data_IF_495619264256
#
_entry.id   IF_495619264256
#
_cell.length_a   1.000
_cell.length_b   1.000
_cell.length_c   1.000
_cell.angle_alpha   90.00
_cell.angle_beta   90.00
_cell.angle_gamma   90.00
#
_symmetry.space_group_name_H-M   'P 1'
#
loop_
_entity.id
_entity.type
_entity.pdbx_description
1 polymer ?
#
# COMPACT_ATOMS: atom_id res chain seq x y z
N UNK A 1 -12.19 4.23 -24.86
CA UNK A 1 -12.69 4.76 -23.33
C UNK A 1 -11.92 3.61 -22.54
N UNK A 2 -11.32 4.56 -21.69
CA UNK A 2 -10.96 3.61 -20.51
C UNK A 2 -12.12 3.03 -19.55
N UNK A 3 -11.54 1.51 -19.12
CA UNK A 3 -13.07 1.03 -18.17
C UNK A 3 -12.96 2.05 -16.91
N UNK A 4 -13.99 2.57 -16.26
CA UNK A 4 -14.60 3.31 -15.65
C UNK A 4 -14.07 2.59 -14.00
N UNK A 5 -13.53 2.54 -12.96
CA UNK A 5 -13.48 2.37 -11.96
C UNK A 5 -14.37 2.89 -11.10
N UNK A 6 -14.80 2.00 -10.64
CA UNK A 6 -16.28 2.26 -9.62
C UNK A 6 -15.24 2.52 -8.27
N UNK A 7 -15.30 4.12 -7.93
CA UNK A 7 -14.91 4.60 -6.38
C UNK A 7 -15.19 3.59 -5.21
N UNK A 8 -14.70 2.93 -4.46
CA UNK A 8 -15.07 2.20 -3.35
C UNK A 8 -15.50 3.40 -2.09
N UNK A 9 -14.28 4.21 -1.94
CA UNK A 9 -14.38 5.02 -1.10
C UNK A 9 -13.22 6.26 -1.06
N UNK A 10 -13.33 7.18 -0.64
CA UNK A 10 -12.38 8.40 -0.46
C UNK A 10 -12.07 9.02 0.74
N UNK A 11 -10.93 8.63 1.39
CA UNK A 11 -10.88 8.90 2.64
C UNK A 11 -9.94 9.82 2.34
N UNK A 12 -10.17 11.01 3.67
CA UNK A 12 -9.53 11.92 4.13
C UNK A 12 -7.89 11.82 5.11
N UNK A 13 -6.85 11.85 4.91
CA UNK A 13 -5.44 11.72 5.13
C UNK A 13 -4.78 12.74 5.74
N UNK A 14 -4.25 12.49 7.11
CA UNK A 14 -3.57 13.55 8.23
C UNK A 14 -2.34 13.46 7.61
N UNK A 15 -1.92 12.59 7.03
CA UNK A 15 -0.27 12.58 6.28
C UNK A 15 -0.36 11.65 5.33
N UNK A 16 0.93 11.25 4.04
CA UNK A 16 1.43 10.51 3.86
C UNK A 16 2.96 10.63 3.97
N UNK A 17 3.31 9.35 3.74
CA UNK A 17 5.14 9.21 4.24
C UNK A 17 5.41 8.40 3.39
N UNK A 18 6.48 8.97 2.41
CA UNK A 18 7.09 7.86 1.18
C UNK A 18 8.52 7.78 1.37
N UNK A 19 9.10 6.45 0.75
CA UNK A 19 10.45 6.55 0.58
C UNK A 19 10.97 5.86 -0.89
N UNK A 20 11.85 6.20 -1.42
CA UNK A 20 12.24 5.05 -2.60
C UNK A 20 13.82 4.43 -2.11
N UNK A 21 13.82 3.18 -2.18
CA UNK A 21 15.40 2.90 -1.91
C UNK A 21 15.62 1.98 -2.88
N UNK A 22 17.16 1.21 -3.19
CA UNK A 22 17.58 -0.15 -4.11
C UNK A 22 16.91 -0.95 -2.94
N UNK A 23 16.75 -1.93 -4.13
CA UNK A 23 16.74 -3.43 -3.11
C UNK A 23 17.46 -3.87 -2.22
N UNK A 24 18.92 -3.53 -1.92
CA UNK A 24 19.71 -3.88 -1.37
C UNK A 24 20.31 -2.73 -0.65
N UNK A 25 19.39 -1.73 -0.48
CA UNK A 25 19.23 -0.52 0.35
C UNK A 25 20.08 -1.20 1.99
N UNK A 26 20.95 -0.65 2.97
CA UNK A 26 21.28 -1.10 4.00
C UNK A 26 22.03 0.02 5.04
N UNK A 27 20.41 0.80 5.45
CA UNK A 27 21.10 2.15 5.99
C UNK A 27 19.04 2.65 6.55
N UNK A 28 19.41 3.80 7.64
CA UNK A 28 17.94 4.35 7.93
C UNK A 28 17.31 4.88 6.32
N UNK A 29 16.44 4.92 6.61
CA UNK A 29 15.56 5.34 5.29
C UNK A 29 15.12 6.90 5.62
N UNK A 30 15.21 7.46 5.16
CA UNK A 30 15.05 8.81 4.52
C UNK A 30 13.90 9.44 4.13
N UNK A 31 12.72 9.34 5.06
CA UNK A 31 11.32 9.88 4.42
C UNK A 31 11.10 10.96 4.24
N UNK A 32 10.65 11.44 3.01
CA UNK A 32 9.70 12.49 2.58
C UNK A 32 7.87 12.57 3.58
N UNK A 33 7.63 13.66 3.54
CA UNK A 33 6.30 13.74 4.41
C UNK A 33 5.64 14.88 3.98
N UNK A 34 4.30 14.53 3.59
CA UNK A 34 3.13 15.53 3.65
C UNK A 34 2.34 15.42 4.13
N UNK A 35 2.12 16.70 5.16
CA UNK A 35 0.82 16.87 5.84
C UNK A 35 -0.18 17.19 5.41
N UNK A 36 -1.37 16.49 5.57
CA UNK A 36 -2.75 16.65 5.33
C UNK A 36 -3.22 17.74 5.89
N UNK A 37 -3.92 18.95 5.23
CA UNK A 37 -4.52 19.74 5.32
C UNK A 37 -5.71 19.95 4.96
N UNK A 38 -6.42 19.10 4.87
CA UNK A 38 -7.97 18.79 4.03
C UNK A 38 -7.39 18.39 2.57
N UNK A 39 -6.10 18.28 2.17
CA UNK A 39 -5.93 18.50 0.73
C UNK A 39 -5.85 17.47 0.34
N UNK A 40 -5.42 16.12 1.27
CA UNK A 40 -4.61 14.71 0.92
C UNK A 40 -6.05 14.06 1.61
N UNK A 41 -5.66 13.01 0.41
CA UNK A 41 -7.09 11.78 0.43
C UNK A 41 -6.40 10.67 -0.52
N UNK A 42 -7.55 9.11 0.03
CA UNK A 42 -6.52 8.39 -0.58
C UNK A 42 -8.18 7.60 -1.38
N UNK A 43 -8.08 7.50 -2.51
CA UNK A 43 -9.23 7.12 -2.96
C UNK A 43 -8.85 5.64 -3.52
N UNK A 44 -9.82 4.40 -2.98
CA UNK A 44 -9.79 3.01 -3.00
C UNK A 44 -10.69 3.09 -4.34
N UNK A 45 -10.57 2.41 -5.49
CA UNK A 45 -11.22 2.43 -6.94
C UNK A 45 -11.55 0.76 -7.15
N UNK A 46 -12.53 0.32 -7.10
CA UNK A 46 -12.23 -1.21 -8.10
C UNK A 46 -12.02 -0.94 -9.58
N UNK A 47 -11.33 -2.04 -10.06
CA UNK A 47 -10.77 -2.18 -11.02
C UNK A 47 -11.26 -3.31 -11.87
N UNK A 48 -11.97 -3.13 -13.02
CA UNK A 48 -13.28 -4.52 -13.71
C UNK A 48 -11.30 -4.35 -14.50
N UNK A 49 -10.80 -5.34 -14.81
CA UNK A 49 -10.19 -6.25 -15.86
C UNK A 49 -10.83 -6.64 -16.85
N UNK A 50 -11.10 -5.72 -18.58
CA UNK A 50 -11.62 -6.78 -18.96
C UNK A 50 -11.31 -7.65 -19.34
N UNK A 51 -12.15 -9.00 -19.28
CA UNK A 51 -11.48 -10.44 -19.60
C UNK A 51 -11.11 -11.42 -18.34
N UNK A 52 -11.10 -10.67 -17.42
CA UNK A 52 -10.71 -11.14 -15.56
C UNK A 52 -12.06 -11.47 -15.12
N UNK A 53 -12.64 -12.52 -14.47
CA UNK A 53 -13.22 -12.78 -13.32
C UNK A 53 -12.97 -12.21 -12.25
N UNK A 54 -12.09 -11.74 -11.58
CA UNK A 54 -11.44 -11.26 -10.53
C UNK A 54 -11.29 -9.87 -10.71
N UNK A 55 -12.37 -8.56 -10.06
CA UNK A 55 -12.09 -7.54 -9.37
C UNK A 55 -10.71 -7.22 -8.98
N UNK A 56 -10.06 -6.03 -9.29
CA UNK A 56 -9.06 -5.76 -8.66
C UNK A 56 -9.17 -4.37 -7.78
N UNK A 57 -8.09 -3.91 -6.71
CA UNK A 57 -8.20 -2.81 -6.13
C UNK A 57 -6.80 -1.73 -7.02
N UNK A 58 -7.62 -0.65 -7.22
CA UNK A 58 -6.61 0.59 -7.55
C UNK A 58 -6.45 0.90 -5.83
N UNK A 59 -5.55 1.76 -5.48
CA UNK A 59 -5.51 2.76 -4.28
C UNK A 59 -4.66 4.08 -5.24
N UNK A 60 -5.57 5.18 -5.14
CA UNK A 60 -4.44 6.46 -5.43
C UNK A 60 -4.87 7.61 -4.15
N UNK A 61 -3.37 8.21 -3.86
CA UNK A 61 -3.20 8.70 -3.35
C UNK A 61 -2.83 10.56 -3.84
N UNK A 62 -4.13 11.58 -3.58
CA UNK A 62 -4.43 12.61 -4.23
C UNK A 62 -3.63 13.64 -3.41
N UNK A 63 -3.36 14.89 -3.85
CA UNK A 63 -2.84 16.28 -2.94
C UNK A 63 -3.28 16.95 -3.81
N UNK A 64 -4.47 17.71 -3.50
CA UNK A 64 -5.55 18.45 -4.09
C UNK A 64 -6.50 17.68 -5.43
N UNK A 65 -5.76 18.00 -6.51
CA UNK A 65 -6.20 17.50 -7.86
C UNK A 65 -5.18 16.63 -8.17
N UNK A 66 -3.87 16.70 -8.01
CA UNK A 66 -2.61 15.80 -8.14
C UNK A 66 -2.79 14.45 -7.69
N UNK A 67 -2.36 13.57 -8.46
CA UNK A 67 -2.25 11.82 -8.16
C UNK A 67 -1.00 11.77 -7.55
N UNK A 68 -0.70 11.62 -6.80
CA UNK A 68 1.12 11.63 -6.24
C UNK A 68 1.71 9.82 -5.75
N UNK A 69 0.28 9.33 -5.52
CA UNK A 69 1.27 8.15 -5.52
C UNK A 69 -0.37 7.30 -6.29
N UNK A 70 -0.19 6.27 -7.06
CA UNK A 70 -1.39 5.38 -7.50
C UNK A 70 -0.57 3.51 -7.76
N UNK A 71 -1.50 2.82 -7.41
CA UNK A 71 -1.56 1.55 -7.36
C UNK A 71 -2.49 0.09 -7.61
N UNK A 72 -1.74 -0.58 -8.51
CA UNK A 72 -3.08 -1.83 -8.29
C UNK A 72 -2.78 -2.50 -7.50
N UNK A 73 -3.21 -2.75 -5.97
CA UNK A 73 -2.97 -3.65 -4.67
C UNK A 73 -3.13 -5.18 -5.65
N UNK A 74 -4.46 -5.48 -6.55
CA UNK A 74 -4.23 -6.52 -6.52
C UNK A 74 -3.59 -7.39 -7.46
N UNK A 75 -2.93 -6.89 -8.58
CA UNK A 75 -2.02 -7.09 -9.17
C UNK A 75 -0.58 -7.11 -8.58
N UNK A 76 -0.49 -6.26 -7.63
CA UNK A 76 1.16 -6.57 -6.50
C UNK A 76 0.90 -7.72 -6.03
N UNK A 77 -0.45 -7.78 -5.81
CA UNK A 77 -0.80 -8.95 -4.38
C UNK A 77 -0.48 -10.56 -5.28
N UNK A 78 -1.02 -10.79 -6.07
CA UNK A 78 -0.93 -11.68 -7.44
C UNK A 78 0.69 -11.79 -7.73
N UNK A 79 1.25 -10.60 -8.18
CA UNK A 79 2.74 -10.27 -8.82
C UNK A 79 3.37 -11.76 -7.52
N UNK A 80 3.54 -10.59 -6.11
CA UNK A 80 4.12 -11.21 -5.07
C UNK A 80 3.60 -12.67 -4.56
N UNK A 81 2.28 -13.21 -4.72
CA UNK A 81 2.51 -14.83 -4.42
C UNK A 81 2.77 -15.68 -5.57
N UNK A 82 2.88 -15.08 -6.62
CA UNK A 82 3.50 -15.87 -8.05
C UNK A 82 4.56 -15.80 -8.10
N UNK A 83 5.93 -15.10 -7.27
CA UNK A 83 7.35 -14.83 -7.43
C UNK A 83 8.14 -16.21 -6.89
N UNK A 84 8.79 -16.96 -7.96
CA UNK A 84 9.64 -17.90 -8.37
C UNK A 84 10.61 -17.77 -7.11
N UNK A 85 10.78 -16.50 -6.56
CA UNK A 85 11.53 -16.72 -5.59
C UNK A 85 11.71 -17.28 -4.40
N UNK A 86 10.56 -17.43 -4.24
CA UNK A 86 10.12 -18.25 -3.11
C UNK A 86 10.49 -19.33 -2.59
N UNK A 87 10.57 -20.34 -3.77
CA UNK A 87 10.45 -21.57 -3.85
C UNK A 87 12.00 -21.92 -3.25
N UNK A 88 13.03 -21.35 -3.26
CA UNK A 88 14.32 -21.39 -3.19
C UNK A 88 14.74 -20.96 -1.85
N UNK A 89 14.62 -20.59 -0.77
CA UNK A 89 14.97 -19.38 0.18
C UNK A 89 15.07 -19.86 1.60
N UNK A 90 16.02 -20.33 2.22
CA UNK A 90 15.96 -21.43 3.45
C UNK A 90 16.66 -20.22 4.91
N UNK A 91 16.33 -19.04 4.02
CA UNK A 91 16.39 -17.92 4.59
C UNK A 91 15.26 -17.06 4.61
N UNK A 92 14.48 -16.09 5.99
CA UNK A 92 13.34 -15.11 6.04
C UNK A 92 13.79 -14.08 5.08
N UNK A 93 13.43 -14.16 4.16
CA UNK A 93 13.65 -12.88 3.28
C UNK A 93 12.23 -11.97 3.29
N UNK A 94 11.94 -10.76 3.62
CA UNK A 94 10.65 -9.84 3.57
C UNK A 94 10.20 -10.19 2.16
N UNK A 95 8.75 -10.24 2.33
CA UNK A 95 8.04 -9.95 1.34
C UNK A 95 8.13 -8.58 0.30
N UNK A 96 8.49 -8.93 -0.88
CA UNK A 96 8.60 -7.87 -1.83
C UNK A 96 7.26 -7.12 -1.70
N UNK A 97 6.48 -7.24 -1.77
CA UNK A 97 4.95 -6.49 -1.52
C UNK A 97 4.37 -7.20 -0.37
N UNK A 98 3.82 -5.81 0.49
CA UNK A 98 3.05 -6.36 1.60
C UNK A 98 2.24 -4.90 1.88
N UNK A 99 1.58 -5.06 2.81
CA UNK A 99 0.12 -4.27 3.61
C UNK A 99 0.29 -4.37 5.13
N UNK A 100 0.54 -3.28 6.00
CA UNK A 100 1.17 -3.22 6.80
C UNK A 100 -0.07 -2.22 7.43
N UNK A 101 -0.71 -3.02 8.31
CA UNK A 101 -1.95 -1.99 9.23
C UNK A 101 -1.85 -1.87 10.48
N UNK A 102 -1.72 -0.62 11.19
CA UNK A 102 -1.59 -0.34 12.97
C UNK A 102 -2.33 1.05 12.57
N UNK A 103 -3.76 0.96 13.52
CA UNK A 103 -5.04 2.49 13.82
C UNK A 103 -3.61 3.47 14.18
N UNK A 104 -3.81 4.47 13.49
CA UNK A 104 -4.63 4.96 12.49
C UNK A 104 -4.04 4.76 10.93
N UNK A 105 -3.13 4.08 10.60
CA UNK A 105 -2.26 3.88 9.97
C UNK A 105 -2.57 2.67 9.02
N UNK A 106 -2.25 3.00 7.53
CA UNK A 106 -1.88 1.84 6.37
C UNK A 106 -0.56 2.07 5.84
N UNK A 107 0.34 1.22 6.15
CA UNK A 107 1.78 1.11 4.83
C UNK A 107 1.74 -0.03 3.90
N UNK A 108 2.75 0.52 2.93
CA UNK A 108 2.94 -0.49 1.92
C UNK A 108 3.90 -0.54 1.29
N UNK A 109 4.66 -1.55 1.03
CA UNK A 109 5.82 -1.85 0.28
C UNK A 109 5.67 -2.28 -1.25
N UNK A 110 6.04 -1.74 -1.94
CA UNK A 110 6.19 -2.77 -3.24
C UNK A 110 7.26 -2.34 -4.32
N UNK A 111 7.30 -3.07 -5.33
CA UNK A 111 8.74 -2.84 -6.47
C UNK A 111 8.33 -1.35 -7.06
N UNK A 112 8.49 -0.90 -7.38
CA UNK A 112 8.21 0.60 -8.26
C UNK A 112 9.28 0.48 -9.52
N UNK A 113 8.74 0.59 -10.82
CA UNK A 113 9.05 0.62 -12.07
C UNK A 113 10.40 -0.60 -11.83
N UNK A 114 11.19 -0.96 -12.12
CA UNK A 114 12.33 -2.23 -12.16
C UNK A 114 12.20 -2.66 -11.03
N UNK A 115 12.71 -3.75 -11.14
CA UNK A 115 12.35 -4.82 -10.02
C UNK A 115 13.68 -4.57 -9.05
N UNK A 116 14.35 -3.63 -9.38
CA UNK A 116 15.79 -3.21 -8.42
C UNK A 116 15.30 -1.98 -7.27
N UNK A 117 14.19 -1.04 -7.38
CA UNK A 117 13.94 -0.30 -6.08
C UNK A 117 12.33 -1.09 -5.49
N UNK A 118 12.11 -0.24 -4.53
CA UNK A 118 11.37 -0.60 -3.65
C UNK A 118 11.12 0.91 -3.14
N UNK A 119 9.26 0.57 -3.50
CA UNK A 119 8.76 1.91 -2.86
C UNK A 119 8.03 1.52 -1.89
N UNK A 120 8.06 2.28 -0.93
CA UNK A 120 7.56 2.15 0.86
C UNK A 120 6.79 3.60 0.75
N UNK A 121 5.67 3.57 1.48
CA UNK A 121 4.70 4.33 2.06
C UNK A 121 3.69 3.94 3.33
N UNK A 122 3.30 5.55 3.94
CA UNK A 122 2.51 5.26 5.15
C UNK A 122 1.50 5.97 4.81
N UNK A 123 0.03 6.05 5.11
CA UNK A 123 -1.09 6.99 4.93
C UNK A 123 -1.38 7.03 6.52
N UNK A 124 -1.80 8.14 7.07
CA UNK A 124 -2.02 8.38 8.13
C UNK A 124 -3.52 9.03 8.24
N UNK A 125 -4.95 7.97 8.67
CA UNK A 125 -6.16 8.43 8.03
C UNK A 125 -6.18 9.33 9.44
N UNK A 126 -6.93 11.01 8.71
CA UNK A 126 -7.74 12.01 9.91
C UNK A 126 -8.52 11.44 10.67
N UNK A 127 -9.58 10.47 10.52
CA UNK A 127 -10.06 9.71 11.17
C UNK A 127 -10.35 8.27 11.36
N UNK A 128 -10.82 7.83 12.82
CA UNK A 128 -10.35 6.40 12.79
C UNK A 128 -11.59 5.52 12.03
N UNK A 129 -13.08 5.82 12.07
CA UNK A 129 -13.53 5.55 10.89
C UNK A 129 -12.96 4.77 9.31
N UNK A 130 -12.27 5.68 8.98
CA UNK A 130 -11.19 5.39 7.71
C UNK A 130 -10.66 4.44 7.69
N UNK A 131 -10.04 4.22 8.44
CA UNK A 131 -8.92 3.67 8.72
C UNK A 131 -10.11 2.19 8.96
N UNK A 132 -11.12 1.54 9.42
CA UNK A 132 -11.58 0.56 9.37
C UNK A 132 -12.76 0.26 8.03
N UNK A 133 -12.69 1.38 7.21
CA UNK A 133 -13.23 1.51 6.19
C UNK A 133 -11.99 1.19 5.03
N UNK A 134 -10.79 1.24 5.14
CA UNK A 134 -10.17 0.69 4.16
C UNK A 134 -9.59 -1.05 4.56
N UNK A 135 -9.96 -1.09 5.50
CA UNK A 135 -9.85 -2.78 5.95
C UNK A 135 -10.93 -3.28 5.76
N UNK A 136 -11.73 -2.91 5.89
CA UNK A 136 -13.18 -3.59 5.33
C UNK A 136 -12.91 -3.78 3.56
N UNK A 137 -12.72 -2.94 2.83
CA UNK A 137 -12.19 -2.60 1.34
C UNK A 137 -11.09 -3.87 0.77
N UNK A 138 -10.31 -4.02 2.16
CA UNK A 138 -8.86 -4.85 1.75
C UNK A 138 -9.76 -6.10 1.62
N UNK A 139 -9.96 -6.44 2.79
CA UNK A 139 -10.57 -7.72 3.13
C UNK A 139 -11.63 -7.94 2.14
N UNK A 140 -12.75 -7.42 1.58
CA UNK A 140 -13.90 -7.89 1.14
C UNK A 140 -13.25 -8.19 -0.88
N UNK A 141 -12.06 -7.58 -0.99
CA UNK A 141 -11.41 -7.95 -1.91
C UNK A 141 -10.32 -8.76 -2.06
N UNK A 142 -10.31 -9.67 -0.78
CA UNK A 142 -8.82 -10.73 -0.28
C UNK A 142 -8.01 -10.25 -0.50
N UNK A 143 -7.23 -8.69 -0.15
CA UNK A 143 -6.41 -8.75 -0.05
C UNK A 143 -5.17 -9.00 1.57
N UNK A 144 -4.10 -9.14 1.03
CA UNK A 144 -3.44 -9.80 2.32
C UNK A 144 -2.81 -9.01 2.95
N UNK A 145 -3.13 -8.31 3.67
CA UNK A 145 -2.66 -7.52 5.22
C UNK A 145 -1.91 -7.86 6.43
N UNK A 146 -1.14 -7.27 6.98
CA UNK A 146 -0.71 -8.04 8.64
C UNK A 146 -0.73 -6.85 9.72
N UNK A 147 -1.45 -7.04 10.70
CA UNK A 147 -0.95 -6.06 12.00
C UNK A 147 0.49 -5.95 12.52
N UNK A 148 0.68 -4.87 12.63
CA UNK A 148 2.31 -4.51 12.94
C UNK A 148 2.61 -4.96 14.57
N UNK A 149 3.14 -5.90 14.47
CA UNK A 149 3.65 -6.24 16.00
C UNK A 149 4.26 -5.60 16.73
N UNK A 150 3.69 -5.80 18.37
CA UNK A 150 4.30 -4.92 19.16
C UNK A 150 6.16 -4.53 18.84
N UNK A 151 6.62 -3.43 18.82
CA UNK A 151 7.85 -3.12 18.67
C UNK A 151 8.88 -3.98 19.46
N UNK A 152 9.77 -4.94 19.70
CA UNK A 152 10.90 -5.92 20.14
C UNK A 152 11.09 -4.76 20.87
N UNK A 153 10.10 -4.82 22.57
CA UNK A 153 10.99 -3.77 23.78
C UNK A 153 12.63 -4.02 23.88
N UNK A 154 13.54 -3.39 23.04
CA UNK A 154 15.00 -3.36 23.90
C UNK A 154 15.03 -3.54 25.29
N UNK A 155 15.40 -4.85 25.88
CA UNK A 155 15.18 -4.59 27.34
C UNK A 155 16.97 -4.24 27.83
N UNK A 156 16.91 -3.27 28.07
CA UNK A 156 17.75 -2.45 28.79
C UNK A 156 18.94 -3.48 29.51
#
# INVERSE_FOLDING_TARGET
>A
RPPQGTSLARLSLAKFSHVTTTMNHRGPLNWGHIIGNNDLIAIFERSHVTGSMSDGLILKILRFRDIIEELNLSFLAIDAANDPTKTSQTSASKPLFAVVVKLPCLAVKYPRGSMVRIRRFQIKFTVEKDYYAALAILSELNLPFSEAGPAPMRKQ
#
